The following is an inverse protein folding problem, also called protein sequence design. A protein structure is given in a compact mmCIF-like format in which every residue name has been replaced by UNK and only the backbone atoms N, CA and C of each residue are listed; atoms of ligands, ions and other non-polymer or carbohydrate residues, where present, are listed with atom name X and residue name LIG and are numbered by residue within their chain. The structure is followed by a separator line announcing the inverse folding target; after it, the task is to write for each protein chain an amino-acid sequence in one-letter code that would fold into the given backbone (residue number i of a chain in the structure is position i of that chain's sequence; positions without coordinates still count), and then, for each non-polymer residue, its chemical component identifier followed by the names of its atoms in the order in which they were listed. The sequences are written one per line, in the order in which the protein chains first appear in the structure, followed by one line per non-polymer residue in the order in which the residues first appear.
data_IF_522488424046
#
_entry.id   IF_522488424046
#
_cell.length_a   1.000
_cell.length_b   1.000
_cell.length_c   1.000
_cell.angle_alpha   90.00
_cell.angle_beta   90.00
_cell.angle_gamma   90.00
#
_symmetry.space_group_name_H-M   'P 1'
#
loop_
_entity.id
_entity.type
_entity.pdbx_description
1 polymer ?
#
# COMPACT_ATOMS: atom_id res chain seq x y z
N UNK A 1 7.52 34.51 -5.16
CA UNK A 1 7.95 33.32 -4.91
C UNK A 1 6.68 32.51 -4.23
N UNK A 2 6.13 31.69 -4.90
CA UNK A 2 4.69 30.60 -4.12
C UNK A 2 5.59 29.34 -4.98
N UNK A 3 5.83 28.66 -4.12
CA UNK A 3 6.38 27.40 -4.84
C UNK A 3 5.06 26.20 -4.42
N UNK A 4 4.70 25.68 -5.48
CA UNK A 4 3.91 24.69 -5.67
C UNK A 4 4.68 23.18 -5.45
N UNK A 5 4.82 22.91 -4.32
CA UNK A 5 5.39 21.58 -4.62
C UNK A 5 4.52 20.61 -3.63
N UNK A 6 3.87 20.37 -2.85
CA UNK A 6 2.99 19.72 -1.70
C UNK A 6 2.03 19.05 -2.32
N UNK A 7 1.22 19.13 -3.12
CA UNK A 7 -0.46 19.02 -3.43
C UNK A 7 -0.11 17.48 -4.53
N UNK A 8 1.18 17.58 -5.76
CA UNK A 8 1.23 16.37 -6.70
C UNK A 8 1.50 15.04 -5.23
N UNK A 9 2.33 15.14 -4.40
CA UNK A 9 2.72 13.66 -3.97
C UNK A 9 1.93 13.34 -2.76
N UNK A 10 1.37 14.45 -2.10
CA UNK A 10 0.13 13.98 -1.17
C UNK A 10 -1.14 12.88 -2.56
N UNK A 11 -1.47 13.83 -3.27
CA UNK A 11 -2.68 13.11 -4.45
C UNK A 11 -2.05 11.84 -4.80
N UNK A 12 -1.06 11.75 -5.45
CA UNK A 12 -0.56 10.66 -5.86
C UNK A 12 0.00 9.77 -4.67
N UNK A 13 0.12 9.79 -3.27
CA UNK A 13 0.08 8.76 -2.42
C UNK A 13 -1.33 8.46 -2.56
N UNK A 14 -2.45 9.16 -2.08
CA UNK A 14 -3.68 8.89 -2.00
C UNK A 14 -4.06 7.88 -2.63
N UNK A 15 -3.65 8.21 -4.66
CA UNK A 15 -3.98 7.28 -5.80
C UNK A 15 -4.22 5.91 -5.41
N UNK A 16 -2.48 6.04 -4.94
CA UNK A 16 -1.82 4.62 -4.65
C UNK A 16 -2.11 4.02 -3.49
N UNK A 17 -2.65 4.55 -2.68
CA UNK A 17 -3.32 3.84 -1.55
C UNK A 17 -4.66 3.11 -1.78
N UNK A 18 -5.06 3.71 -2.84
CA UNK A 18 -6.82 3.66 -2.95
C UNK A 18 -6.76 3.07 -3.99
N UNK A 19 -5.98 2.27 -5.01
CA UNK A 19 -5.61 1.65 -6.07
C UNK A 19 -5.05 0.13 -5.05
N UNK A 20 -3.98 0.14 -4.04
CA UNK A 20 -3.90 -1.13 -3.79
C UNK A 20 -5.36 -1.37 -2.93
N UNK A 21 -5.41 -0.37 -2.30
CA UNK A 21 -7.11 -1.28 -1.08
C UNK A 21 -7.96 -1.68 -1.85
N UNK A 22 -8.22 -1.38 -3.15
CA UNK A 22 -9.41 -1.67 -4.41
C UNK A 22 -8.89 -2.84 -5.08
N UNK A 23 -7.63 -3.45 -5.08
CA UNK A 23 -6.85 -4.51 -5.71
C UNK A 23 -7.17 -5.73 -4.70
N UNK A 24 -6.77 -5.42 -3.11
CA UNK A 24 -6.62 -6.21 -2.74
C UNK A 24 -8.14 -5.52 -1.50
N UNK A 25 -8.78 -6.10 -1.21
CA UNK A 25 -10.53 -5.89 -0.70
C UNK A 25 -9.78 -6.77 0.73
N UNK A 26 -9.91 -6.19 1.84
CA UNK A 26 -9.86 -6.69 3.35
C UNK A 26 -8.30 -6.57 4.18
N UNK A 27 -7.41 -5.90 2.85
CA UNK A 27 -6.11 -5.29 3.62
C UNK A 27 -6.11 -3.76 3.75
N UNK A 28 -5.78 -3.41 4.84
CA UNK A 28 -5.97 -1.74 5.16
C UNK A 28 -4.41 -1.61 5.04
N UNK A 29 -4.23 -0.63 3.99
CA UNK A 29 -2.99 0.23 3.11
C UNK A 29 -2.88 1.50 4.18
N UNK A 30 -2.14 1.45 4.72
CA UNK A 30 -1.11 2.70 4.89
C UNK A 30 0.10 3.42 4.24
N UNK A 31 0.65 4.68 4.96
CA UNK A 31 2.06 5.02 4.69
C UNK A 31 2.23 5.63 5.91
N UNK A 32 3.82 5.04 6.39
CA UNK A 32 4.30 5.19 7.45
C UNK A 32 5.25 6.49 7.61
N UNK A 33 5.32 7.18 8.47
CA UNK A 33 5.92 8.81 8.76
C UNK A 33 7.24 8.67 8.01
N UNK A 34 7.98 7.71 7.87
CA UNK A 34 9.14 6.99 7.25
C UNK A 34 9.30 6.63 5.58
N UNK A 35 8.16 7.17 5.18
CA UNK A 35 7.85 6.90 3.66
C UNK A 35 7.64 5.14 3.47
N UNK A 36 7.42 4.43 3.91
CA UNK A 36 7.15 2.95 3.94
C UNK A 36 6.00 2.88 3.94
N UNK A 37 5.29 1.51 3.42
CA UNK A 37 3.97 1.43 2.93
C UNK A 37 3.94 0.20 3.92
N UNK A 38 2.20 0.02 4.31
CA UNK A 38 1.99 -1.03 5.45
C UNK A 38 0.64 -1.38 4.89
N UNK A 39 0.91 -3.06 4.76
CA UNK A 39 -0.20 -3.22 4.58
C UNK A 39 -0.74 -4.53 6.31
N UNK A 40 -2.15 -3.90 6.91
CA UNK A 40 -2.57 -4.88 7.70
C UNK A 40 -3.66 -5.48 7.49
N UNK A 41 -3.90 -6.91 7.65
CA UNK A 41 -5.37 -7.59 7.79
C UNK A 41 -5.02 -8.57 8.96
N UNK A 42 -6.47 -8.61 9.60
CA UNK A 42 -6.14 -9.13 11.08
C UNK A 42 -6.00 -10.84 11.13
N UNK A 43 -6.56 -11.43 9.84
CA UNK A 43 -6.03 -12.61 9.76
C UNK A 43 -4.74 -13.02 9.44
N UNK A 44 -3.94 -12.12 8.97
CA UNK A 44 -2.58 -12.93 8.18
C UNK A 44 -1.55 -11.43 8.90
N UNK A 45 -2.02 -10.72 9.75
CA UNK A 45 -0.74 -9.76 10.14
C UNK A 45 -0.78 -8.63 9.26
N UNK A 46 0.52 -7.94 9.76
CA UNK A 46 1.14 -6.68 8.78
C UNK A 46 2.27 -7.29 7.98
N UNK A 47 2.21 -7.17 6.19
CA UNK A 47 2.66 -6.67 5.70
C UNK A 47 3.53 -4.99 5.42
N UNK A 48 4.56 -5.02 4.85
CA UNK A 48 5.70 -3.97 4.63
C UNK A 48 6.03 -3.82 3.43
N UNK A 49 6.50 -2.83 2.90
CA UNK A 49 6.86 -2.60 1.64
C UNK A 49 7.55 -1.03 1.61
N UNK A 50 9.32 -0.95 1.35
CA UNK A 50 9.14 0.63 0.83
C UNK A 50 8.69 1.12 0.03
N UNK A 51 8.24 0.35 -0.86
CA UNK A 51 7.45 1.80 -2.11
C UNK A 51 5.83 0.72 -1.93
N UNK A 52 5.18 1.28 -2.75
CA UNK A 52 3.80 1.19 -2.95
C UNK A 52 3.49 -0.42 -3.94
N UNK A 53 4.93 -0.42 -4.84
CA UNK A 53 5.05 -1.83 -5.77
C UNK A 53 5.84 -2.80 -5.18
N UNK A 54 6.56 -2.43 -4.30
CA UNK A 54 6.96 -3.49 -3.26
C UNK A 54 6.22 -3.70 -2.07
N UNK A 55 5.26 -3.67 -2.16
CA UNK A 55 4.19 -3.41 -0.93
C UNK A 55 3.12 -4.62 -1.93
N UNK A 56 2.99 -4.38 -3.63
CA UNK A 56 1.91 -5.14 -3.88
C UNK A 56 2.79 -6.27 -4.20
N UNK A 57 3.92 -6.11 -4.35
CA UNK A 57 4.57 -7.40 -5.06
C UNK A 57 4.49 -8.65 -4.13
N UNK A 58 4.82 -8.24 -2.81
CA UNK A 58 4.26 -8.97 -1.47
C UNK A 58 3.07 -9.04 -1.49
N UNK A 59 1.70 -8.49 -1.22
CA UNK A 59 0.55 -9.00 -1.29
C UNK A 59 0.14 -10.12 -2.26
N UNK A 60 0.83 -9.71 -3.35
CA UNK A 60 0.00 -11.14 -4.60
C UNK A 60 1.12 -12.18 -3.97
N UNK A 61 1.98 -12.35 -3.89
CA UNK A 61 2.93 -12.91 -3.63
C UNK A 61 2.02 -14.35 -2.34
N UNK A 62 1.37 -13.48 -1.60
CA UNK A 62 0.73 -13.78 -0.41
C UNK A 62 -0.82 -13.96 -0.82
N UNK A 63 -1.43 -13.56 -1.73
CA UNK A 63 -2.44 -13.81 -1.90
C UNK A 63 -2.66 -14.89 -3.35
N UNK A 64 -1.86 -15.01 -3.99
CA UNK A 64 -1.87 -15.58 -4.94
C UNK A 64 -1.07 -17.43 -4.41
N UNK A 65 -0.34 -17.35 -3.10
CA UNK A 65 0.02 -18.32 -2.59
C UNK A 65 -0.61 -18.99 -1.63
N UNK A 66 -1.82 -18.09 -0.89
CA UNK A 66 -2.88 -18.58 -0.34
C UNK A 66 -4.31 -18.83 -0.50
N UNK A 67 -4.67 -18.96 -2.02
CA UNK A 67 -5.70 -19.39 -2.83
C UNK A 67 -5.18 -20.60 -3.43
N UNK A 68 -4.19 -21.32 -2.96
CA UNK A 68 -4.17 -22.63 -3.53
C UNK A 68 -4.60 -23.20 -2.61
N UNK A 69 -6.09 -23.61 -2.34
CA UNK A 69 -6.98 -24.54 -1.59
C UNK A 69 -8.51 -25.20 -1.70
#
# INVERSE_FOLDING_TARGET
MNRPGGSDTSALIERLRDGLQAEYPGWLIARERSGRWVATRQEWGALYGQSAEELRNRLDRFTTRGDAR
#
